data_IF_157670206269
#
_entry.id   IF_157670206269
#
_cell.length_a   1.000
_cell.length_b   1.000
_cell.length_c   1.000
_cell.angle_alpha   90.00
_cell.angle_beta   90.00
_cell.angle_gamma   90.00
#
_symmetry.space_group_name_H-M   'P 1'
#
loop_
_entity.id
_entity.type
_entity.pdbx_description
1 polymer ?
#
# COMPACT_ATOMS: atom_id res chain seq x y z
N UNK A 1 12.27 20.34 -1.67
CA UNK A 1 12.65 19.29 -2.93
C UNK A 1 12.10 17.84 -2.56
N UNK A 2 11.28 17.63 -3.89
CA UNK A 2 10.57 16.65 -3.89
C UNK A 2 11.54 15.26 -3.81
N UNK A 3 11.62 14.74 -3.14
CA UNK A 3 12.77 13.37 -3.12
C UNK A 3 11.60 12.60 -4.61
N UNK A 4 11.17 11.99 -5.80
CA UNK A 4 10.70 11.45 -5.87
C UNK A 4 11.04 10.23 -6.04
N UNK A 5 10.22 9.77 -4.78
CA UNK A 5 10.02 8.11 -4.60
C UNK A 5 8.91 7.84 -5.61
N UNK A 6 9.90 6.99 -6.35
CA UNK A 6 8.81 6.36 -7.28
C UNK A 6 7.48 5.72 -7.02
N UNK A 7 6.91 6.33 -7.33
CA UNK A 7 5.60 5.94 -6.78
C UNK A 7 4.75 5.15 -7.43
N UNK A 8 4.25 3.76 -7.47
CA UNK A 8 3.35 3.24 -8.68
C UNK A 8 2.51 3.04 -8.48
N UNK A 9 1.54 3.08 -9.06
CA UNK A 9 -0.28 3.05 -9.28
C UNK A 9 -0.35 1.99 -9.13
N UNK A 10 -1.24 1.72 -8.32
CA UNK A 10 -1.61 -0.30 -8.25
C UNK A 10 -3.93 -0.22 -8.12
N UNK A 11 -3.91 -1.19 -8.20
CA UNK A 11 -5.45 -1.22 -8.33
C UNK A 11 -5.91 -1.68 -6.51
N UNK A 12 -6.95 -1.40 -5.72
CA UNK A 12 -7.28 -2.07 -4.46
C UNK A 12 -7.09 -3.54 -4.26
N UNK A 13 -7.22 -4.13 -5.53
CA UNK A 13 -7.71 -5.39 -5.82
C UNK A 13 -6.36 -6.06 -5.67
N UNK A 14 -4.86 -5.31 -6.33
CA UNK A 14 -3.70 -5.94 -5.78
C UNK A 14 -3.25 -6.74 -4.76
N UNK A 15 -3.75 -5.97 -3.71
CA UNK A 15 -3.29 -5.89 -2.14
C UNK A 15 -4.39 -6.59 -1.76
N UNK A 16 -4.90 -7.83 -2.28
CA UNK A 16 -6.14 -8.58 -1.30
C UNK A 16 -5.82 -9.54 -0.37
N UNK A 17 -4.34 -9.64 -0.53
CA UNK A 17 -3.50 -10.63 0.35
C UNK A 17 -3.33 -9.70 2.02
N UNK A 18 -3.01 -8.68 1.75
CA UNK A 18 -3.25 -7.53 2.84
C UNK A 18 -4.40 -7.39 3.35
N UNK A 19 -5.29 -6.99 2.95
CA UNK A 19 -7.09 -6.92 2.92
C UNK A 19 -7.29 -8.26 4.32
N UNK A 20 -7.05 -8.99 3.41
CA UNK A 20 -7.27 -10.58 4.33
C UNK A 20 -6.50 -10.40 5.67
N UNK A 21 -5.77 -9.76 5.73
CA UNK A 21 -4.98 -10.23 7.43
C UNK A 21 -5.32 -8.86 8.34
N UNK A 22 -6.26 -8.25 8.00
CA UNK A 22 -7.25 -7.12 8.70
C UNK A 22 -8.62 -7.19 8.31
N UNK A 23 -8.60 -8.21 7.88
CA UNK A 23 -10.60 -8.55 7.24
C UNK A 23 -11.26 -7.93 7.49
N UNK A 24 -11.74 -7.89 9.41
CA UNK A 24 -12.83 -6.99 9.89
C UNK A 24 -12.50 -5.61 10.11
N UNK A 25 -10.96 -5.08 9.92
CA UNK A 25 -11.13 -3.68 9.75
C UNK A 25 -11.56 -3.15 8.69
N UNK A 26 -11.14 -4.11 7.57
CA UNK A 26 -11.42 -3.65 5.72
C UNK A 26 -13.04 -3.87 5.69
N UNK A 27 -13.79 -4.87 6.06
CA UNK A 27 -14.90 -5.08 6.01
C UNK A 27 -15.55 -3.50 6.72
N UNK A 28 -15.45 -3.29 7.56
CA UNK A 28 -16.32 -2.22 8.37
C UNK A 28 -15.74 -0.89 7.05
N UNK A 29 -14.96 -0.47 7.04
CA UNK A 29 -14.02 0.18 6.34
C UNK A 29 -14.87 0.27 4.72
N UNK A 30 -15.15 -0.96 3.93
CA UNK A 30 -16.29 -0.89 3.15
C UNK A 30 -17.55 -1.15 3.43
N UNK A 31 -17.82 -0.99 4.28
CA UNK A 31 -19.63 -1.09 4.79
C UNK A 31 -19.68 0.36 5.06
N UNK A 32 -19.07 1.70 5.24
CA UNK A 32 -19.21 2.75 5.36
C UNK A 32 -18.56 4.12 4.58
N UNK A 33 -17.19 3.34 3.43
CA UNK A 33 -16.40 3.99 2.89
C UNK A 33 -16.52 3.61 1.02
N UNK A 34 -16.91 4.12 0.05
CA UNK A 34 -16.51 3.64 -1.42
C UNK A 34 -14.93 3.92 -1.38
N UNK A 35 -13.62 2.83 -1.86
CA UNK A 35 -12.78 2.84 -2.08
C UNK A 35 -12.42 3.07 -3.32
N UNK A 36 -11.61 3.97 -3.64
CA UNK A 36 -11.48 4.69 -5.19
C UNK A 36 -10.99 3.18 -5.61
N UNK A 37 -10.87 2.69 -6.78
CA UNK A 37 -10.27 1.52 -7.08
C UNK A 37 -8.71 1.96 -7.46
N UNK A 38 -8.35 2.74 -7.49
CA UNK A 38 -6.73 2.96 -7.64
C UNK A 38 -6.23 3.79 -6.96
N UNK A 39 -4.79 3.34 -6.71
CA UNK A 39 -4.10 4.37 -5.18
C UNK A 39 -2.62 3.97 -5.70
N UNK A 40 -2.04 4.26 -4.90
CA UNK A 40 -0.40 4.16 -4.78
C UNK A 40 0.24 3.45 -3.78
N UNK A 41 1.76 3.53 -3.99
CA UNK A 41 2.67 2.50 -3.35
C UNK A 41 4.45 2.71 -3.67
N UNK A 42 5.13 2.59 -3.00
CA UNK A 42 6.40 2.85 -3.05
C UNK A 42 6.48 1.66 -4.50
N UNK A 43 7.54 2.09 -5.63
CA UNK A 43 8.13 0.89 -6.13
C UNK A 43 9.52 0.92 -6.06
N UNK A 44 9.90 -0.51 -5.63
CA UNK A 44 11.51 -0.62 -5.45
C UNK A 44 11.85 -0.10 -7.08
N UNK A 45 13.13 0.62 -6.92
CA UNK A 45 14.12 0.74 -8.05
C UNK A 45 15.04 0.07 -7.90
N UNK A 46 15.38 -0.48 -9.32
CA UNK A 46 16.66 -1.32 -10.22
C UNK A 46 17.91 -0.90 -9.25
N UNK A 47 18.45 0.23 -8.48
CA UNK A 47 18.98 0.57 -8.01
C UNK A 47 19.61 0.27 -6.26
N UNK A 48 18.05 -0.32 -6.04
CA UNK A 48 17.94 -0.81 -4.73
C UNK A 48 18.01 -2.66 -5.30
N UNK A 49 17.60 -2.63 -5.79
CA UNK A 49 17.33 -4.35 -6.40
C UNK A 49 16.98 -4.56 -7.59
N UNK A 50 18.15 -5.39 -8.05
CA UNK A 50 17.50 -5.79 -10.40
C UNK A 50 16.18 -6.45 -9.71
N UNK A 51 16.72 -7.78 -8.91
CA UNK A 51 15.43 -8.54 -9.40
C UNK A 51 13.96 -8.37 -9.03
N UNK A 52 13.48 -7.45 -7.67
CA UNK A 52 12.68 -6.92 -7.31
C UNK A 52 12.08 -5.22 -8.30
N UNK A 53 12.84 -4.73 -8.99
CA UNK A 53 12.68 -3.88 -9.73
C UNK A 53 11.32 -3.36 -9.61
N UNK A 54 10.39 -2.42 -9.90
CA UNK A 54 9.24 -2.20 -10.24
C UNK A 54 8.16 -2.80 -9.43
N UNK A 55 8.73 -3.86 -8.31
CA UNK A 55 7.61 -4.22 -7.12
C UNK A 55 7.11 -3.39 -6.14
N UNK A 56 5.78 -3.18 -6.32
CA UNK A 56 5.68 -2.06 -5.40
C UNK A 56 5.25 -2.83 -4.02
N UNK A 57 5.18 -1.74 -2.76
CA UNK A 57 6.07 -1.73 -1.64
C UNK A 57 5.34 -0.95 -0.66
N UNK A 58 4.50 -1.38 0.72
CA UNK A 58 3.95 -0.53 1.29
C UNK A 58 4.52 0.67 1.92
N UNK A 59 4.28 1.52 2.79
CA UNK A 59 2.74 1.94 2.93
C UNK A 59 1.81 2.22 1.48
N UNK A 60 0.82 1.86 1.49
CA UNK A 60 -0.22 1.84 0.14
C UNK A 60 -1.32 3.14 0.56
N UNK A 61 -1.64 3.94 -0.19
CA UNK A 61 -2.68 4.83 0.02
C UNK A 61 -3.65 4.94 -1.35
N UNK A 62 -4.79 5.03 -0.76
CA UNK A 62 -6.54 5.15 -1.90
C UNK A 62 -6.89 5.95 -1.13
N UNK A 63 -7.57 6.84 -2.55
CA UNK A 63 -8.87 7.85 -2.11
C UNK A 63 -9.72 6.89 -1.67
N UNK A 64 -10.74 7.51 -0.67
CA UNK A 64 -12.13 7.25 -0.43
C UNK A 64 -12.79 8.14 0.21
N UNK A 65 -14.34 7.75 -0.29
CA UNK A 65 -15.37 8.86 0.84
C UNK A 65 -16.76 8.19 0.83
N UNK A 66 -17.37 8.43 2.12
CA UNK A 66 -18.36 8.02 2.64
C UNK A 66 -18.78 8.07 1.57
N UNK A 67 -19.87 6.46 1.94
CA UNK A 67 -21.27 6.23 1.44
C UNK A 67 -22.17 6.92 1.11
N UNK A 68 -22.82 7.32 -0.30
CA UNK A 68 -23.98 8.33 -0.59
C UNK A 68 -23.61 9.94 -0.30
N UNK A 69 -22.39 10.33 -0.28
CA UNK A 69 -21.81 11.67 -0.40
C UNK A 69 -21.73 12.06 -1.95
N UNK A 70 -22.04 13.26 -2.21
CA UNK A 70 -21.91 13.79 -3.61
C UNK A 70 -20.28 14.11 -3.55
N UNK A 71 -19.72 14.53 -2.60
CA UNK A 71 -18.30 15.41 -2.76
C UNK A 71 -17.20 13.87 -2.94
N UNK A 72 -16.44 14.32 -4.38
CA UNK A 72 -15.08 14.00 -4.52
C UNK A 72 -14.28 13.52 -3.14
N UNK A 73 -13.93 12.31 -3.39
CA UNK A 73 -12.29 11.82 -2.30
C UNK A 73 -12.61 12.75 -1.37
N UNK A 74 -12.72 13.06 -0.01
CA UNK A 74 -13.04 13.47 0.87
C UNK A 74 -11.69 13.04 1.94
N UNK A 75 -11.34 11.72 2.08
CA UNK A 75 -10.44 11.12 2.36
C UNK A 75 -8.93 10.37 2.23
N UNK A 76 -7.90 10.22 2.68
CA UNK A 76 -6.80 8.70 2.67
C UNK A 76 -7.18 8.25 3.14
N UNK A 77 -7.24 7.09 3.07
CA UNK A 77 -6.91 5.72 3.91
C UNK A 77 -5.49 4.62 2.79
N UNK A 78 -4.79 4.82 3.83
CA UNK A 78 -3.50 4.73 4.37
C UNK A 78 -3.15 3.23 5.20
N UNK A 79 -2.46 2.07 4.13
CA UNK A 79 -2.35 0.85 4.86
C UNK A 79 -0.68 1.14 5.39
N UNK A 80 -0.32 0.60 6.33
CA UNK A 80 1.21 0.94 6.77
C UNK A 80 1.17 -0.73 6.89
N UNK A 81 2.21 -0.65 6.38
CA UNK A 81 2.62 -2.30 5.70
C UNK A 81 4.39 -2.13 6.58
N UNK A 82 4.87 -3.69 7.06
CA UNK A 82 6.60 -3.56 7.64
C UNK A 82 6.85 -4.96 6.20
N UNK A 83 7.67 -4.87 5.74
CA UNK A 83 8.67 -5.73 4.96
C UNK A 83 9.36 -6.71 5.28
N UNK A 84 9.28 -7.45 5.07
CA UNK A 84 10.71 -8.62 5.43
C UNK A 84 11.31 -9.18 3.92
N UNK A 85 12.47 -8.76 4.16
CA UNK A 85 13.04 -9.38 2.81
C UNK A 85 13.71 -10.44 3.31
N UNK A 86 13.76 -11.77 1.87
CA UNK A 86 14.22 -13.28 1.76
C UNK A 86 15.10 -12.94 1.07
N UNK A 87 15.86 -13.89 1.00
CA UNK A 87 16.65 -14.61 -0.21
C UNK A 87 16.19 -16.18 -0.85
N UNK A 88 16.97 -16.52 -1.83
CA UNK A 88 16.75 -17.79 -2.01
C UNK A 88 16.58 -19.09 -1.68
N UNK A 89 17.25 -18.80 -0.27
CA UNK A 89 17.51 -19.89 0.85
C UNK A 89 16.23 -19.29 1.79
N UNK A 90 15.42 -18.97 1.99
CA UNK A 90 14.69 -18.22 2.93
C UNK A 90 14.97 -17.91 3.94
N UNK A 91 16.03 -17.28 3.96
CA UNK A 91 16.72 -16.22 4.97
C UNK A 91 16.51 -15.15 4.72
N UNK A 92 16.58 -14.25 6.36
CA UNK A 92 16.38 -12.73 6.03
C UNK A 92 17.69 -12.28 5.76
N UNK A 93 17.14 -11.09 5.06
CA UNK A 93 18.67 -10.37 4.43
C UNK A 93 18.06 -8.75 3.94
N UNK A 94 19.02 -8.12 3.78
CA UNK A 94 18.96 -6.56 2.85
C UNK A 94 17.98 -6.60 1.81
N UNK A 95 17.47 -5.43 1.84
CA UNK A 95 16.50 -5.17 0.26
C UNK A 95 18.00 -5.67 -0.37
N UNK A 96 18.54 -5.24 -1.01
CA UNK A 96 19.66 -5.12 -1.73
C UNK A 96 20.33 -6.61 -2.11
N UNK A 97 19.76 -7.75 -1.08
CA UNK A 97 19.90 -9.09 -1.24
C UNK A 97 19.25 -9.46 -1.81
N UNK A 98 17.46 -9.35 -1.51
CA UNK A 98 16.82 -9.51 -1.28
C UNK A 98 16.11 -10.15 -2.65
N UNK A 99 15.73 -11.90 -2.85
CA UNK A 99 14.95 -12.68 -3.93
C UNK A 99 13.14 -12.28 -4.09
N UNK A 100 12.97 -12.22 -2.73
CA UNK A 100 11.75 -12.03 -2.30
C UNK A 100 11.70 -10.76 -1.06
N UNK A 101 10.04 -11.04 -0.94
CA UNK A 101 9.54 -10.07 0.25
C UNK A 101 8.56 -10.64 0.94
N UNK A 102 7.82 -10.56 2.62
CA UNK A 102 6.92 -10.25 2.90
C UNK A 102 6.17 -9.66 3.57
N UNK A 103 4.97 -9.24 3.16
CA UNK A 103 4.26 -7.52 4.42
C UNK A 103 3.57 -8.21 5.10
N UNK A 104 3.89 -7.51 5.88
CA UNK A 104 2.52 -7.15 6.70
C UNK A 104 2.23 -6.40 7.46
N UNK A 105 0.56 -6.34 7.58
CA UNK A 105 -0.03 -4.60 7.89
C UNK A 105 0.34 -4.63 9.47
N UNK A 106 0.46 -3.26 9.64
CA UNK A 106 0.76 -2.90 10.93
C UNK A 106 0.01 -2.05 11.43
N UNK A 107 -1.08 -1.11 10.54
CA UNK A 107 -1.78 0.30 10.93
C UNK A 107 -2.38 0.29 9.83
N UNK A 108 -3.77 1.12 9.89
CA UNK A 108 -4.75 1.19 9.05
C UNK A 108 -5.18 2.55 9.31
N UNK A 109 -5.06 3.90 8.73
CA UNK A 109 -5.29 5.27 8.87
C UNK A 109 -6.15 5.67 7.80
N UNK A 110 -6.89 6.40 8.40
CA UNK A 110 -7.61 7.56 7.77
C UNK A 110 -7.93 8.60 8.01
N UNK A 111 -7.68 9.39 6.97
CA UNK A 111 -7.47 10.96 7.18
C UNK A 111 -8.27 12.04 6.19
N UNK A 112 -8.72 13.42 6.47
CA UNK A 112 -8.90 13.94 5.60
C UNK A 112 -7.86 14.13 4.68
N UNK A 113 -8.30 14.29 3.06
CA UNK A 113 -7.45 15.11 2.22
C UNK A 113 -7.42 16.36 2.27
N UNK A 114 -5.87 16.77 2.73
CA UNK A 114 -5.86 18.23 3.14
C UNK A 114 -6.51 19.11 1.67
N UNK A 115 -7.39 20.01 1.75
CA UNK A 115 -7.86 20.78 1.00
C UNK A 115 -6.41 22.34 0.38
N UNK A 116 -5.81 21.63 -0.28
CA UNK A 116 -4.70 22.58 -0.90
C UNK A 116 -5.07 23.96 -0.92
#
# INVERSE_FOLDING_TARGET
MIHAGTYGTLSFSDIDELVLQRKEDFDRIKADFEIFGIGDARMINRSENVKLNGTRMGPYNFFIKPKGTPDPYCYELRIETRATFIDSAGNQVSLAKAADFHERVTGIKIRPVAAE
#
